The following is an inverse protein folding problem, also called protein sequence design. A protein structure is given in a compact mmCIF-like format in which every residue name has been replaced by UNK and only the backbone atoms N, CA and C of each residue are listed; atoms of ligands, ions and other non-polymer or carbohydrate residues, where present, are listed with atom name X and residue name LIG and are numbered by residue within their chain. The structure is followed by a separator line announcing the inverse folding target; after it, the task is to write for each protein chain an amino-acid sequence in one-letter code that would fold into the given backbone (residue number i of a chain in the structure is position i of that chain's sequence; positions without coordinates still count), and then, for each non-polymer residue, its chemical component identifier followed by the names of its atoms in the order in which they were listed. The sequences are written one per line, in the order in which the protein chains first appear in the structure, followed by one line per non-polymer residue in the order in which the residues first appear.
data_IF_881625956289
#
_entry.id   IF_881625956289
#
_cell.length_a   1.000
_cell.length_b   1.000
_cell.length_c   1.000
_cell.angle_alpha   90.00
_cell.angle_beta   90.00
_cell.angle_gamma   90.00
#
_symmetry.space_group_name_H-M   'P 1'
#
loop_
_entity.id
_entity.type
_entity.pdbx_description
1 polymer ?
#
# COMPACT_ATOMS: atom_id res chain seq x y z
N UNK A 1 -1.89 -13.84 5.12
CA UNK A 1 -1.79 -12.87 6.32
C UNK A 1 -2.95 -12.56 7.00
N UNK A 2 -4.00 -12.28 6.71
CA UNK A 2 -5.34 -11.31 7.08
C UNK A 2 -6.17 -12.40 7.15
N UNK A 3 -6.43 -13.70 6.86
CA UNK A 3 -6.88 -14.40 7.52
C UNK A 3 -6.07 -15.09 8.78
N UNK A 4 -4.79 -15.15 8.92
CA UNK A 4 -4.64 -15.63 10.69
C UNK A 4 -4.13 -14.49 11.53
N UNK A 5 -4.53 -13.05 11.29
CA UNK A 5 -4.45 -12.15 12.09
C UNK A 5 -6.32 -11.63 12.45
N UNK A 6 -7.01 -12.39 12.04
CA UNK A 6 -8.42 -12.11 11.68
C UNK A 6 -8.63 -12.35 13.32
N UNK A 7 -8.34 -13.64 13.62
CA UNK A 7 -8.96 -14.09 15.14
C UNK A 7 -7.78 -13.72 16.41
N UNK A 8 -6.61 -12.51 15.68
CA UNK A 8 -6.38 -11.84 16.49
C UNK A 8 -6.70 -10.53 16.77
N UNK A 9 -7.86 -10.11 16.53
CA UNK A 9 -8.74 -8.30 16.61
C UNK A 9 -8.17 -7.69 15.16
N UNK A 10 -7.41 -8.33 14.06
CA UNK A 10 -7.35 -7.28 13.40
C UNK A 10 -8.39 -7.59 12.01
N UNK A 11 -8.75 -5.96 11.59
CA UNK A 11 -9.63 -5.78 10.43
C UNK A 11 -8.51 -5.40 9.23
N UNK A 12 -8.56 -6.02 8.14
CA UNK A 12 -7.77 -5.73 6.90
C UNK A 12 -8.61 -5.01 6.05
N UNK A 13 -8.62 -4.07 5.68
CA UNK A 13 -9.26 -3.08 4.86
C UNK A 13 -8.64 -2.82 3.19
N UNK A 14 -9.02 -3.18 2.03
CA UNK A 14 -8.32 -2.29 0.97
C UNK A 14 -9.30 -0.66 0.81
N UNK A 15 -8.17 0.13 0.67
CA UNK A 15 -9.16 1.72 0.08
C UNK A 15 -8.78 1.38 -1.62
N UNK A 16 -9.48 1.63 -2.87
CA UNK A 16 -9.17 1.20 -4.14
C UNK A 16 -9.09 3.19 -4.19
N UNK A 17 -8.30 4.35 -4.83
CA UNK A 17 -7.65 4.64 -4.65
C UNK A 17 -7.64 5.89 -6.48
N UNK A 18 -6.94 5.23 -7.18
CA UNK A 18 -6.54 5.49 -8.10
C UNK A 18 -5.60 4.64 -9.16
N UNK A 19 -5.93 4.67 -10.42
CA UNK A 19 -4.85 4.07 -11.42
C UNK A 19 -3.48 3.99 -10.92
N UNK A 20 -2.78 3.68 -10.87
CA UNK A 20 -1.04 4.15 -10.84
C UNK A 20 -0.50 4.19 -11.91
N UNK A 21 -1.14 3.34 -12.59
CA UNK A 21 -0.54 3.27 -14.05
C UNK A 21 -1.56 3.10 -15.23
N UNK A 22 -2.27 3.97 -15.39
CA UNK A 22 -3.53 3.73 -16.25
C UNK A 22 -2.74 3.17 -17.68
N UNK A 23 -3.80 1.89 -18.35
CA UNK A 23 -3.62 1.49 -19.52
C UNK A 23 -5.20 1.27 -20.49
N UNK A 24 -5.33 0.90 -21.93
CA UNK A 24 -6.27 0.33 -22.35
C UNK A 24 -7.43 -0.11 -21.50
N UNK A 25 -7.22 -0.87 -20.83
CA UNK A 25 -8.22 -1.83 -20.89
C UNK A 25 -8.37 -1.36 -18.78
N UNK A 26 -7.35 -0.76 -18.04
CA UNK A 26 -8.00 0.17 -17.02
C UNK A 26 -7.47 1.78 -17.10
N UNK A 27 -8.25 2.51 -17.67
CA UNK A 27 -7.55 3.69 -17.67
C UNK A 27 -8.14 4.61 -16.66
N UNK A 28 -7.50 5.91 -16.60
CA UNK A 28 -7.40 6.72 -15.41
C UNK A 28 -9.07 6.56 -15.40
N UNK A 29 -9.89 6.80 -14.29
CA UNK A 29 -10.93 7.04 -13.93
C UNK A 29 -11.86 8.34 -14.17
N UNK A 30 -12.81 8.23 -14.82
CA UNK A 30 -13.51 9.41 -15.09
C UNK A 30 -14.75 9.54 -14.55
N UNK A 31 -15.32 8.42 -14.30
CA UNK A 31 -16.80 8.30 -13.22
C UNK A 31 -16.39 7.87 -12.28
N UNK A 32 -17.52 7.70 -11.08
CA UNK A 32 -17.64 6.92 -10.18
C UNK A 32 -18.06 5.15 -10.14
N UNK A 33 -19.11 5.39 -11.67
CA UNK A 33 -19.33 3.59 -11.85
C UNK A 33 -18.43 2.94 -12.60
N UNK A 34 -17.50 3.92 -13.40
CA UNK A 34 -16.03 3.26 -14.08
C UNK A 34 -15.15 2.66 -12.84
N UNK A 35 -15.13 3.28 -11.60
CA UNK A 35 -13.96 3.26 -11.01
C UNK A 35 -14.47 2.00 -9.56
N UNK A 36 -15.72 2.02 -9.58
CA UNK A 36 -16.07 0.86 -8.39
C UNK A 36 -16.70 -0.55 -10.21
N UNK A 37 -16.15 0.00 -10.92
CA UNK A 37 -16.22 -1.58 -11.99
C UNK A 37 -14.90 -2.48 -11.56
N UNK A 38 -13.86 -0.86 -11.68
CA UNK A 38 -12.49 -1.67 -11.90
C UNK A 38 -11.90 -2.10 -10.59
N UNK A 39 -12.68 -1.32 -9.65
CA UNK A 39 -12.31 -2.07 -8.12
C UNK A 39 -12.90 -3.43 -8.04
N UNK A 40 -13.83 -3.63 -8.64
CA UNK A 40 -14.68 -5.28 -8.66
C UNK A 40 -13.76 -6.05 -9.84
N UNK A 41 -13.31 -5.73 -10.92
CA UNK A 41 -12.70 -6.66 -11.54
C UNK A 41 -11.30 -7.03 -10.15
N UNK A 42 -10.60 -5.88 -9.54
CA UNK A 42 -9.79 -6.17 -9.02
C UNK A 42 -10.02 -7.05 -8.12
N UNK A 43 -10.80 -7.01 -7.48
CA UNK A 43 -11.49 -7.84 -6.55
C UNK A 43 -10.88 -9.06 -7.41
N UNK A 44 -11.79 -9.70 -8.29
CA UNK A 44 -11.68 -10.82 -8.48
C UNK A 44 -10.59 -11.32 -8.94
N UNK A 45 -10.10 -10.25 -10.04
CA UNK A 45 -8.88 -10.73 -10.50
C UNK A 45 -7.46 -11.24 -9.58
N UNK A 46 -7.70 -10.25 -8.58
CA UNK A 46 -6.57 -10.60 -7.48
C UNK A 46 -7.51 -11.67 -5.95
N UNK A 47 -7.71 -11.88 -6.60
CA UNK A 47 -8.99 -12.98 -5.36
C UNK A 47 -9.18 -12.93 -3.92
N UNK A 48 -9.83 -10.97 -3.84
CA UNK A 48 -9.53 -10.37 -2.54
C UNK A 48 -11.01 -10.70 -1.69
N UNK A 49 -10.64 -11.83 -1.00
CA UNK A 49 -11.64 -11.94 0.17
C UNK A 49 -12.33 -10.69 1.05
N UNK A 50 -11.39 -9.96 1.20
CA UNK A 50 -11.29 -8.84 2.27
C UNK A 50 -12.19 -7.57 1.44
N UNK A 51 -12.89 -6.84 2.72
CA UNK A 51 -13.49 -5.49 2.13
C UNK A 51 -12.72 -4.35 1.22
N UNK A 52 -13.10 -3.82 0.17
CA UNK A 52 -12.43 -2.82 -0.94
C UNK A 52 -13.36 -1.58 -0.79
N UNK A 53 -13.05 -0.53 -0.24
CA UNK A 53 -13.75 0.57 0.03
C UNK A 53 -12.86 1.19 -1.29
N UNK A 54 -13.92 1.92 -2.20
CA UNK A 54 -13.55 2.92 -3.15
C UNK A 54 -13.51 4.39 -3.18
N UNK A 55 -12.55 4.74 -2.48
CA UNK A 55 -12.11 6.62 -2.49
C UNK A 55 -12.82 6.79 -3.99
N UNK A 56 -13.48 8.30 -3.18
CA UNK A 56 -14.25 9.39 -4.66
C UNK A 56 -13.60 9.51 -5.72
N UNK A 57 -13.73 10.25 -6.70
CA UNK A 57 -13.50 10.39 -7.58
C UNK A 57 -12.37 11.58 -7.72
N UNK A 58 -12.24 12.05 -6.71
CA UNK A 58 -11.40 13.41 -6.62
C UNK A 58 -10.07 12.83 -5.75
N UNK A 59 -10.26 11.60 -5.16
CA UNK A 59 -8.86 11.01 -4.32
C UNK A 59 -9.12 11.38 -3.01
N UNK A 60 -10.17 11.89 -2.52
CA UNK A 60 -9.93 13.19 -0.94
C UNK A 60 -9.75 12.04 -0.01
N UNK A 61 -10.09 10.69 0.26
CA UNK A 61 -9.19 10.04 1.26
C UNK A 61 -7.96 9.55 0.85
N UNK A 62 -7.47 9.48 -0.37
CA UNK A 62 -6.13 9.24 -0.66
C UNK A 62 -5.28 10.48 -0.36
N UNK A 63 -5.64 11.66 -0.59
CA UNK A 63 -4.67 12.69 -0.56
C UNK A 63 -4.44 13.19 0.69
N UNK A 64 -5.49 12.55 1.73
CA UNK A 64 -5.22 12.71 3.29
C UNK A 64 -4.40 11.84 4.42
N UNK A 65 -3.89 10.87 3.14
CA UNK A 65 -3.36 10.21 3.70
C UNK A 65 -2.23 10.05 3.26
N UNK A 66 -1.47 10.77 2.41
CA UNK A 66 -0.31 10.97 1.52
C UNK A 66 -0.99 10.36 -0.01
N UNK A 67 -0.48 10.76 -1.11
CA UNK A 67 -0.15 10.23 -2.53
C UNK A 67 0.11 9.48 -2.88
N UNK A 68 0.64 8.68 -2.21
CA UNK A 68 1.10 7.46 -2.70
C UNK A 68 0.72 6.43 -3.18
N UNK A 69 0.61 5.09 -4.55
CA UNK A 69 -0.26 4.53 -4.78
C UNK A 69 -0.34 3.21 -4.03
N UNK A 70 0.43 3.05 -2.86
CA UNK A 70 0.61 1.73 -2.16
C UNK A 70 0.94 1.96 -1.07
N UNK A 71 0.02 2.65 -0.34
CA UNK A 71 0.55 3.13 1.05
C UNK A 71 -0.24 1.93 2.16
N UNK A 72 0.77 1.66 3.16
CA UNK A 72 0.12 0.64 4.52
C UNK A 72 0.01 1.50 5.89
N UNK A 73 -1.62 1.67 6.56
CA UNK A 73 -1.48 2.07 7.87
C UNK A 73 -2.03 1.10 8.62
N UNK A 74 -1.43 0.96 9.84
CA UNK A 74 -2.25 0.12 10.93
C UNK A 74 -3.11 1.29 12.17
N UNK A 75 -3.82 1.35 12.11
CA UNK A 75 -5.04 2.14 13.13
C UNK A 75 -5.38 1.38 14.38
N UNK A 76 -5.06 1.84 15.44
CA UNK A 76 -5.68 2.20 16.81
C UNK A 76 -7.08 2.01 16.98
N UNK A 77 -7.51 1.25 17.55
CA UNK A 77 -9.01 1.06 17.85
C UNK A 77 -9.27 2.90 18.67
N UNK A 78 -8.55 3.83 18.68
CA UNK A 78 -8.93 5.37 18.68
C UNK A 78 -8.48 5.86 17.81
N UNK A 79 -8.30 5.40 16.67
CA UNK A 79 -7.98 6.23 15.50
C UNK A 79 -6.48 6.74 15.16
N UNK A 80 -5.71 6.01 16.47
CA UNK A 80 -4.04 6.34 16.61
C UNK A 80 -3.53 6.09 15.44
N UNK A 81 -2.60 6.04 14.29
CA UNK A 81 -1.88 5.73 13.51
C UNK A 81 -1.03 4.83 14.30
N UNK A 82 -0.53 3.65 14.49
CA UNK A 82 0.69 2.84 14.83
C UNK A 82 2.14 2.36 14.44
N UNK A 83 1.46 2.53 12.73
CA UNK A 83 2.15 2.24 12.20
C UNK A 83 2.02 2.98 10.90
N UNK A 84 2.91 2.98 9.74
CA UNK A 84 2.35 3.66 8.64
C UNK A 84 3.75 3.42 7.56
N UNK A 85 3.67 2.39 6.01
CA UNK A 85 4.54 2.19 5.56
C UNK A 85 4.26 3.03 3.93
N UNK A 86 5.34 4.28 3.51
CA UNK A 86 4.84 3.94 1.80
C UNK A 86 5.00 3.31 1.03
N UNK A 87 5.23 2.37 1.48
CA UNK A 87 4.62 1.03 0.69
C UNK A 87 4.24 -0.63 0.92
N UNK A 88 3.17 -1.05 0.33
CA UNK A 88 2.84 -2.22 0.85
C UNK A 88 3.48 -3.40 0.93
N UNK A 89 4.58 -3.64 2.17
CA UNK A 89 5.68 -4.30 2.09
C UNK A 89 5.04 -6.21 3.24
N UNK A 90 4.62 -7.38 2.65
CA UNK A 90 4.38 -7.84 3.73
C UNK A 90 4.92 -8.54 4.44
N UNK A 91 6.34 -9.04 4.57
CA UNK A 91 7.00 -8.85 5.64
C UNK A 91 7.20 -7.90 6.63
N UNK A 92 6.99 -6.92 6.32
CA UNK A 92 7.41 -5.34 7.20
C UNK A 92 6.06 -5.88 8.46
N UNK A 93 4.75 -5.91 7.26
CA UNK A 93 3.28 -5.69 7.51
C UNK A 93 3.18 -6.73 8.90
N UNK A 94 3.82 -7.93 8.66
CA UNK A 94 3.73 -9.08 9.08
C UNK A 94 4.04 -8.84 10.89
N UNK A 95 5.55 -8.18 10.71
CA UNK A 95 6.08 -8.13 11.88
C UNK A 95 5.85 -7.39 12.89
N UNK A 96 5.58 -6.33 12.15
CA UNK A 96 4.51 -5.33 13.05
C UNK A 96 2.98 -5.34 13.50
N UNK A 97 2.53 -6.52 12.90
CA UNK A 97 1.20 -7.10 13.54
C UNK A 97 1.99 -7.63 14.38
N UNK A 98 2.65 -8.66 14.50
CA UNK A 98 3.20 -9.40 15.60
C UNK A 98 3.76 -9.05 16.59
N UNK A 99 4.96 -7.56 16.31
CA UNK A 99 4.77 -6.82 17.31
C UNK A 99 3.30 -6.28 18.68
N UNK A 100 2.57 -5.72 17.72
CA UNK A 100 1.40 -5.42 18.25
C UNK A 100 -0.18 -6.70 18.74
N UNK A 101 0.71 -7.79 18.29
CA UNK A 101 0.23 -8.81 19.57
C UNK A 101 0.93 -9.01 20.53
N UNK A 102 1.72 -9.20 20.29
CA UNK A 102 2.83 -9.12 21.91
C UNK A 102 2.35 -8.14 23.05
N UNK A 103 3.00 -6.44 22.22
CA UNK A 103 2.11 -6.02 23.04
C UNK A 103 1.36 -5.50 23.96
N UNK A 104 0.28 -6.12 23.31
CA UNK A 104 -0.96 -6.53 23.65
C UNK A 104 -1.12 -7.39 24.89
N UNK A 105 -0.62 -8.50 24.52
CA UNK A 105 -0.59 -9.24 25.60
C UNK A 105 0.40 -9.10 26.94
N UNK A 106 1.42 -8.87 26.72
CA UNK A 106 2.20 -8.01 27.74
C UNK A 106 1.38 -7.18 28.57
N UNK A 107 0.80 -6.34 27.87
CA UNK A 107 -0.36 -5.39 28.85
C UNK A 107 -1.23 -6.17 29.70
N UNK A 108 -1.85 -6.72 28.77
CA UNK A 108 -2.85 -7.69 29.40
C UNK A 108 -2.39 -8.59 31.17
N UNK A 109 -0.65 -8.90 30.80
CA UNK A 109 -0.22 -9.68 31.62
C UNK A 109 0.13 -8.31 32.81
N UNK A 110 -0.53 -7.31 32.35
CA UNK A 110 -0.23 -6.15 33.52
C UNK A 110 1.10 -5.11 33.47
N UNK A 111 2.30 -5.86 32.54
CA UNK A 111 3.43 -5.62 32.11
C UNK A 111 3.28 -4.12 32.02
N UNK A 112 4.32 -2.72 32.64
CA UNK A 112 4.18 -1.86 31.89
C UNK A 112 4.80 -1.75 30.42
N UNK A 113 4.04 -1.67 29.54
CA UNK A 113 5.09 -1.82 27.59
C UNK A 113 5.41 -0.23 28.11
N UNK A 114 6.28 0.54 27.82
CA UNK A 114 6.88 1.63 26.85
C UNK A 114 6.01 1.90 25.83
N UNK A 115 5.93 3.36 25.79
CA UNK A 115 5.38 3.70 24.37
C UNK A 115 6.07 3.21 22.97
N UNK A 116 5.40 2.86 22.38
CA UNK A 116 6.17 2.35 21.03
C UNK A 116 6.79 3.42 20.02
N UNK A 117 8.35 2.74 20.09
CA UNK A 117 9.51 3.37 19.07
C UNK A 117 9.93 2.04 18.49
N UNK A 118 10.26 1.85 17.00
CA UNK A 118 10.72 1.33 16.70
C UNK A 118 11.23 2.15 15.07
N UNK A 119 12.33 1.50 15.14
CA UNK A 119 12.96 1.99 13.71
C UNK A 119 13.22 0.80 12.78
N UNK A 120 13.12 0.80 11.46
CA UNK A 120 13.20 -0.15 10.07
C UNK A 120 14.18 0.42 9.19
N UNK A 121 15.19 -0.13 9.53
CA UNK A 121 16.12 0.05 8.29
C UNK A 121 15.93 -1.46 7.20
N UNK A 122 15.19 -1.58 6.29
CA UNK A 122 15.28 -2.86 5.36
C UNK A 122 15.31 -2.47 3.93
N UNK A 123 16.00 -3.45 3.37
CA UNK A 123 15.80 -3.39 1.98
C UNK A 123 14.54 -4.54 1.50
N UNK A 124 14.26 -3.74 0.75
CA UNK A 124 12.50 -4.10 -0.06
C UNK A 124 13.26 -4.74 -1.47
N UNK A 125 13.16 -6.66 -1.67
CA UNK A 125 13.45 -7.10 -2.69
C UNK A 125 12.23 -6.29 -3.64
N UNK A 126 12.29 -5.66 -4.53
CA UNK A 126 11.37 -5.48 -5.84
C UNK A 126 11.21 -6.62 -6.94
N UNK A 127 10.13 -7.81 -6.78
CA UNK A 127 9.98 -8.98 -7.82
C UNK A 127 9.64 -8.00 -8.85
N UNK A 128 10.40 -7.30 -9.97
CA UNK A 128 10.34 -6.93 -11.43
C UNK A 128 9.30 -7.86 -12.33
N UNK A 129 9.44 -9.01 -12.11
CA UNK A 129 8.98 -9.67 -12.76
C UNK A 129 7.82 -9.66 -12.79
N UNK A 130 6.67 -10.14 -11.57
CA UNK A 130 5.67 -9.86 -11.17
C UNK A 130 4.54 -7.83 -11.30
N UNK A 131 5.79 -7.52 -10.87
CA UNK A 131 5.11 -5.96 -11.32
C UNK A 131 4.74 -5.92 -12.69
N UNK A 132 5.86 -6.32 -13.65
CA UNK A 132 5.96 -6.19 -15.36
C UNK A 132 4.55 -7.11 -15.82
N UNK A 133 4.02 -8.19 -15.07
CA UNK A 133 2.99 -9.19 -15.36
C UNK A 133 1.90 -8.39 -14.97
N UNK A 134 1.73 -7.56 -13.60
CA UNK A 134 0.41 -6.36 -13.02
C UNK A 134 0.65 -5.17 -14.58
N UNK A 135 1.44 -5.09 -14.71
CA UNK A 135 1.26 -3.99 -15.91
C UNK A 135 0.68 -4.20 -17.11
N UNK A 136 1.24 -5.46 -17.34
CA UNK A 136 0.65 -6.16 -18.53
C UNK A 136 -1.19 -6.04 -18.36
N UNK A 137 -1.67 -6.28 -17.23
CA UNK A 137 -3.35 -6.75 -17.35
C UNK A 137 -3.65 -5.29 -17.44
N UNK A 138 -2.93 -4.13 -17.04
CA UNK A 138 -3.63 -2.53 -17.49
C UNK A 138 -3.40 -1.97 -19.43
N UNK A 139 -2.62 -3.15 -19.98
CA UNK A 139 -2.47 -3.03 -21.31
C UNK A 139 -0.86 -2.73 -21.70
N UNK A 140 -0.87 -2.58 -22.90
CA UNK A 140 0.40 -2.41 -23.55
C UNK A 140 0.96 -0.55 -23.52
N UNK A 141 -0.18 0.15 -23.32
CA UNK A 141 0.11 1.39 -23.13
C UNK A 141 0.92 1.61 -21.69
N UNK A 142 0.44 0.86 -20.74
CA UNK A 142 0.88 1.28 -19.26
C UNK A 142 2.03 0.50 -18.89
N UNK A 143 2.77 -0.53 -19.94
CA UNK A 143 3.90 -1.31 -19.99
C UNK A 143 4.90 0.46 -20.78
N UNK A 144 4.46 1.24 -21.87
CA UNK A 144 5.08 1.92 -22.47
C UNK A 144 5.46 3.08 -22.17
N UNK A 145 4.16 3.68 -21.23
CA UNK A 145 4.16 4.63 -20.27
C UNK A 145 5.66 4.44 -18.92
N UNK A 146 5.17 3.17 -18.44
CA UNK A 146 6.20 3.03 -16.88
C UNK A 146 7.75 2.73 -18.12
N UNK A 147 7.93 2.69 -19.31
CA UNK A 147 9.00 1.97 -20.09
C UNK A 147 10.30 3.81 -19.92
N UNK A 148 8.67 4.68 -20.39
CA UNK A 148 8.99 5.87 -20.63
C UNK A 148 9.20 6.66 -19.37
N UNK A 149 9.29 6.23 -18.38
CA UNK A 149 9.42 6.89 -17.36
C UNK A 149 10.49 6.69 -16.41
N UNK A 150 10.89 5.43 -16.72
CA UNK A 150 11.87 4.91 -16.48
C UNK A 150 13.20 5.55 -16.84
N UNK A 151 13.14 5.90 -18.40
CA UNK A 151 13.77 6.31 -18.91
C UNK A 151 14.53 8.05 -18.57
N UNK A 152 13.37 8.60 -18.27
CA UNK A 152 13.44 9.48 -17.87
C UNK A 152 14.06 9.97 -16.06
N UNK A 153 14.08 8.92 -15.76
CA UNK A 153 14.69 8.78 -14.28
C UNK A 153 15.77 8.65 -14.37
N UNK A 154 16.32 7.77 -15.39
CA UNK A 154 17.94 7.36 -15.55
C UNK A 154 18.84 8.34 -16.16
N UNK A 155 18.09 9.59 -16.86
CA UNK A 155 18.51 10.67 -17.22
C UNK A 155 18.71 12.07 -16.32
N UNK A 156 17.60 11.66 -15.35
CA UNK A 156 17.81 12.82 -14.17
C UNK A 156 19.49 12.80 -13.62
N UNK A 157 20.32 13.91 -13.92
CA UNK A 157 21.01 14.17 -13.10
C UNK A 157 20.97 13.49 -11.64
N UNK A 158 21.76 12.73 -11.28
CA UNK A 158 22.27 12.26 -9.41
C UNK A 158 22.33 13.39 -9.08
N UNK A 159 21.68 14.06 -8.13
CA UNK A 159 21.39 14.93 -7.02
C UNK A 159 22.90 14.35 -6.29
N UNK A 160 23.96 14.72 -6.44
CA UNK A 160 25.09 14.56 -5.70
C UNK A 160 24.77 15.52 -5.02
N UNK A 161 23.18 15.41 -3.89
CA UNK A 161 23.71 16.48 -2.51
C UNK A 161 24.73 15.98 -1.47
N UNK A 162 26.04 17.21 -2.02
CA UNK A 162 26.75 17.50 -0.73
C UNK A 162 26.16 17.65 0.35
N UNK A 163 25.80 16.22 1.11
CA UNK A 163 25.12 16.41 2.98
C UNK A 163 26.30 16.67 3.37
N UNK A 164 26.71 18.16 3.38
CA UNK A 164 27.56 18.52 4.67
C UNK A 164 27.42 18.33 5.34
N UNK A 165 28.00 17.18 6.31
CA UNK A 165 28.06 16.86 7.36
C UNK A 165 29.24 17.20 7.93
#
# INVERSE_FOLDING_TARGET
MAKAFAGKGFVFVFVYTREAHPGENYPAHSSMEQKIAHARAFREHQHIERPILVDDISGTGHLQYADLPNMTYLIGRGGRVLFRSDWTDPPTIELMLNYLVNVRERRRAGERVTGFYAEFAGFRVNDRAKFMESLKVAGSQAVEDFARMVKIWAQQPKETGDLGV
#
